data_IF_113193276003
#
_entry.id   IF_113193276003
#
_cell.length_a   1.000
_cell.length_b   1.000
_cell.length_c   1.000
_cell.angle_alpha   90.00
_cell.angle_beta   90.00
_cell.angle_gamma   90.00
#
_symmetry.space_group_name_H-M   'P 1'
#
loop_
_entity.id
_entity.type
_entity.pdbx_description
1 polymer ?
#
# COMPACT_ATOMS: atom_id res chain seq x y z
N UNK A 1 -33.44 -94.18 60.28
CA UNK A 1 -32.18 -93.92 59.44
C UNK A 1 -32.77 -92.81 58.65
N UNK A 2 -32.42 -91.59 58.68
CA UNK A 2 -31.48 -90.75 58.48
C UNK A 2 -31.84 -89.58 57.50
N UNK A 3 -31.83 -88.55 58.06
CA UNK A 3 -31.31 -87.53 58.42
C UNK A 3 -30.93 -86.35 57.17
N UNK A 4 -31.22 -85.32 57.60
CA UNK A 4 -30.60 -84.42 56.70
C UNK A 4 -30.56 -83.79 55.21
N UNK A 5 -30.96 -82.39 54.27
CA UNK A 5 -30.60 -81.31 55.15
C UNK A 5 -31.05 -80.72 53.83
N UNK A 6 -31.90 -79.17 54.24
CA UNK A 6 -31.90 -78.03 53.17
C UNK A 6 -33.03 -77.06 53.53
N UNK A 7 -32.46 -76.29 55.30
CA UNK A 7 -32.72 -74.97 54.53
C UNK A 7 -33.15 -74.14 53.69
N UNK A 8 -34.77 -74.07 53.69
CA UNK A 8 -34.73 -72.50 53.75
C UNK A 8 -34.87 -71.77 51.94
N UNK A 9 -34.21 -72.81 50.90
CA UNK A 9 -33.78 -72.05 49.49
C UNK A 9 -35.28 -71.48 48.91
N UNK A 10 -35.71 -70.03 48.29
CA UNK A 10 -37.02 -69.97 48.13
C UNK A 10 -37.58 -70.56 47.66
N UNK A 11 -38.63 -71.32 46.99
CA UNK A 11 -39.53 -71.37 46.13
C UNK A 11 -39.86 -70.16 44.77
N UNK A 12 -38.70 -69.47 44.80
CA UNK A 12 -38.28 -68.52 43.27
C UNK A 12 -37.61 -69.76 42.39
N UNK A 13 -39.05 -70.96 42.22
CA UNK A 13 -38.23 -70.99 40.62
C UNK A 13 -38.30 -70.36 39.84
N UNK A 14 -37.26 -70.42 38.83
CA UNK A 14 -36.37 -69.80 37.79
C UNK A 14 -37.73 -69.63 36.81
N UNK A 15 -38.63 -70.37 37.11
CA UNK A 15 -39.99 -70.40 35.50
C UNK A 15 -41.05 -69.26 35.89
N UNK A 16 -41.34 -68.84 36.81
CA UNK A 16 -42.55 -67.55 37.30
C UNK A 16 -41.84 -66.23 36.58
N UNK A 17 -41.48 -66.19 35.16
CA UNK A 17 -41.37 -64.51 35.08
C UNK A 17 -42.23 -63.46 35.40
N UNK A 18 -42.04 -63.02 36.15
CA UNK A 18 -42.69 -61.59 36.42
C UNK A 18 -43.10 -60.30 35.32
N UNK A 19 -43.59 -60.56 34.70
CA UNK A 19 -44.04 -59.57 33.76
C UNK A 19 -43.76 -57.64 33.84
N UNK A 20 -43.71 -57.74 35.39
CA UNK A 20 -43.65 -56.42 35.75
C UNK A 20 -42.28 -56.20 36.40
N UNK A 21 -41.75 -57.09 36.62
CA UNK A 21 -40.50 -57.12 37.27
C UNK A 21 -39.14 -57.14 36.41
N UNK A 22 -39.36 -58.09 34.98
CA UNK A 22 -38.32 -57.61 33.69
C UNK A 22 -39.05 -56.48 33.64
N UNK A 23 -38.30 -55.46 34.04
CA UNK A 23 -37.99 -54.17 32.95
C UNK A 23 -38.09 -54.67 31.77
N UNK A 24 -39.20 -53.88 31.16
CA UNK A 24 -39.33 -54.12 29.60
C UNK A 24 -37.98 -54.37 29.36
N UNK A 25 -37.77 -54.89 28.46
CA UNK A 25 -36.09 -54.65 27.95
C UNK A 25 -36.06 -53.47 27.01
N UNK A 26 -35.65 -52.56 27.66
CA UNK A 26 -36.39 -51.44 26.89
C UNK A 26 -36.16 -51.30 25.94
N UNK A 27 -37.81 -51.10 25.43
CA UNK A 27 -38.00 -51.15 24.44
C UNK A 27 -37.15 -49.90 23.28
N UNK A 28 -36.23 -50.50 22.62
CA UNK A 28 -34.83 -50.01 22.29
C UNK A 28 -35.58 -48.35 21.17
N UNK A 29 -36.35 -47.27 22.08
CA UNK A 29 -37.24 -46.32 21.15
C UNK A 29 -36.38 -45.94 19.73
N UNK A 30 -37.43 -46.44 19.24
CA UNK A 30 -36.63 -46.55 17.69
C UNK A 30 -35.44 -45.66 16.91
N UNK A 31 -34.45 -45.95 17.16
CA UNK A 31 -33.44 -44.70 16.91
C UNK A 31 -33.16 -44.38 15.76
N UNK A 32 -33.39 -43.24 15.49
CA UNK A 32 -33.06 -42.93 14.02
C UNK A 32 -31.57 -43.33 13.12
N UNK A 33 -32.04 -44.11 12.03
CA UNK A 33 -30.82 -45.08 11.25
C UNK A 33 -29.34 -44.20 11.41
N UNK A 34 -28.46 -43.91 12.13
CA UNK A 34 -27.71 -43.11 12.12
C UNK A 34 -26.89 -42.67 10.60
N UNK A 35 -26.72 -44.19 10.01
CA UNK A 35 -26.13 -44.06 8.81
C UNK A 35 -26.83 -43.20 7.78
N UNK A 36 -28.03 -43.27 8.05
CA UNK A 36 -28.95 -42.78 6.98
C UNK A 36 -28.76 -40.71 7.09
N UNK A 37 -28.52 -40.42 8.88
CA UNK A 37 -28.31 -39.06 9.02
C UNK A 37 -27.06 -38.66 8.54
N UNK A 38 -26.06 -39.80 8.73
CA UNK A 38 -24.52 -39.44 8.09
C UNK A 38 -24.09 -39.34 6.78
N UNK A 39 -25.17 -40.29 6.12
CA UNK A 39 -25.64 -40.43 4.91
C UNK A 39 -25.87 -38.65 4.15
N UNK A 40 -27.63 -37.90 4.86
CA UNK A 40 -27.58 -36.98 4.43
C UNK A 40 -27.02 -35.34 4.86
N UNK A 41 -26.06 -35.75 5.88
CA UNK A 41 -24.93 -34.73 6.38
C UNK A 41 -23.62 -34.35 5.53
N UNK A 42 -23.19 -35.66 5.15
CA UNK A 42 -22.29 -35.74 3.94
C UNK A 42 -22.71 -35.10 2.69
N UNK A 43 -24.47 -35.16 1.87
CA UNK A 43 -24.28 -35.14 1.26
C UNK A 43 -25.05 -33.86 1.12
N UNK A 44 -25.25 -33.05 2.34
CA UNK A 44 -25.22 -31.45 2.31
C UNK A 44 -24.30 -30.97 2.43
N UNK A 45 -23.24 -31.36 3.13
CA UNK A 45 -22.03 -30.44 2.86
C UNK A 45 -20.83 -30.75 1.28
N UNK A 46 -21.63 -31.69 0.90
CA UNK A 46 -20.95 -31.97 -0.79
C UNK A 46 -21.77 -31.31 -1.53
N UNK A 47 -23.12 -31.08 -1.48
CA UNK A 47 -23.57 -29.81 -2.21
C UNK A 47 -23.04 -28.63 -1.78
N UNK A 48 -23.19 -28.27 -0.23
CA UNK A 48 -22.76 -26.88 0.00
C UNK A 48 -21.61 -26.45 -0.41
N UNK A 49 -20.46 -28.00 -0.49
CA UNK A 49 -19.16 -27.20 -1.56
C UNK A 49 -19.32 -27.39 -2.78
N UNK A 50 -19.89 -28.02 -3.58
CA UNK A 50 -20.05 -27.56 -5.19
C UNK A 50 -20.22 -26.34 -5.37
N UNK A 51 -21.68 -25.95 -4.25
CA UNK A 51 -22.11 -24.31 -4.81
C UNK A 51 -21.26 -23.23 -4.54
N UNK A 52 -20.36 -23.64 -3.57
CA UNK A 52 -18.98 -22.67 -3.24
C UNK A 52 -18.28 -22.53 -4.00
N UNK A 53 -18.09 -23.78 -4.41
CA UNK A 53 -16.63 -23.76 -5.00
C UNK A 53 -17.39 -23.08 -7.06
N UNK A 54 -18.21 -23.63 -7.23
CA UNK A 54 -19.15 -23.08 -8.79
C UNK A 54 -19.25 -21.54 -8.49
N UNK A 55 -19.89 -21.25 -7.40
CA UNK A 55 -20.28 -19.69 -7.14
C UNK A 55 -18.80 -18.67 -7.18
N UNK A 56 -17.47 -19.57 -6.54
CA UNK A 56 -16.11 -18.88 -6.79
C UNK A 56 -16.05 -18.99 -8.03
N UNK A 57 -15.60 -19.95 -8.80
CA UNK A 57 -15.70 -19.88 -10.27
C UNK A 57 -15.85 -19.28 -11.21
N UNK A 58 -17.60 -19.07 -10.74
CA UNK A 58 -18.19 -18.18 -12.11
C UNK A 58 -18.12 -16.88 -11.56
N UNK A 59 -18.01 -16.44 -10.13
CA UNK A 59 -17.42 -14.94 -9.90
C UNK A 59 -16.16 -14.61 -10.22
N UNK A 60 -14.92 -15.39 -10.28
CA UNK A 60 -13.92 -15.27 -11.16
C UNK A 60 -13.89 -15.21 -12.38
N UNK A 61 -14.76 -15.76 -13.33
CA UNK A 61 -14.84 -16.13 -14.53
C UNK A 61 -16.16 -14.75 -15.02
N UNK A 62 -16.68 -14.64 -14.76
CA UNK A 62 -17.63 -13.72 -14.82
C UNK A 62 -16.53 -11.84 -15.25
N UNK A 63 -15.36 -11.77 -14.85
CA UNK A 63 -14.55 -10.66 -14.97
C UNK A 63 -14.27 -10.13 -16.52
N UNK A 64 -14.30 -11.54 -17.26
CA UNK A 64 -13.37 -11.78 -19.08
C UNK A 64 -14.33 -10.96 -19.81
N UNK A 65 -15.67 -10.20 -19.71
CA UNK A 65 -16.19 -10.37 -20.54
C UNK A 65 -16.64 -8.87 -21.33
N UNK A 66 -15.72 -8.23 -20.35
CA UNK A 66 -16.19 -6.54 -21.23
C UNK A 66 -14.55 -5.92 -20.71
N UNK A 67 -14.01 -6.45 -21.12
CA UNK A 67 -12.30 -5.85 -21.01
C UNK A 67 -12.63 -5.00 -22.56
N UNK A 68 -12.16 -3.88 -22.67
CA UNK A 68 -12.55 -3.08 -23.78
C UNK A 68 -11.88 -3.80 -24.84
N UNK A 69 -11.83 -4.14 -25.81
CA UNK A 69 -10.96 -4.42 -26.95
C UNK A 69 -9.89 -3.91 -27.18
N UNK A 70 -8.62 -3.81 -26.96
CA UNK A 70 -7.80 -3.08 -27.34
C UNK A 70 -7.47 -2.87 -28.43
N UNK A 71 -8.49 -1.54 -29.11
CA UNK A 71 -7.88 -0.73 -30.23
C UNK A 71 -7.20 -1.11 -31.60
N UNK A 72 -5.70 -1.35 -30.21
CA UNK A 72 -4.70 -1.27 -31.34
C UNK A 72 -4.11 -0.39 -32.30
N UNK A 73 -4.71 0.72 -32.50
CA UNK A 73 -5.08 1.87 -33.37
C UNK A 73 -3.18 2.26 -32.88
N UNK A 74 -2.22 3.06 -33.94
CA UNK A 74 -1.21 3.60 -33.58
C UNK A 74 -1.53 5.07 -33.72
N UNK A 75 -0.67 5.18 -32.39
CA UNK A 75 -1.17 6.90 -32.09
C UNK A 75 0.12 7.61 -33.63
N UNK A 76 -0.41 8.33 -34.58
CA UNK A 76 -0.25 8.94 -35.55
C UNK A 76 0.77 9.98 -35.08
N UNK A 77 1.88 9.76 -35.62
CA UNK A 77 3.08 10.76 -35.51
C UNK A 77 2.75 12.20 -35.68
N UNK A 78 2.71 13.19 -34.58
CA UNK A 78 2.70 14.42 -35.27
C UNK A 78 3.44 14.97 -36.57
N UNK A 79 2.56 15.98 -37.84
CA UNK A 79 3.52 15.95 -38.99
C UNK A 79 4.65 16.78 -38.43
N UNK A 80 4.60 17.71 -37.52
CA UNK A 80 5.59 18.56 -37.38
C UNK A 80 7.19 17.86 -36.74
N UNK A 81 8.27 18.80 -37.31
CA UNK A 81 9.67 18.08 -36.76
C UNK A 81 9.58 17.86 -35.35
N UNK A 82 10.14 17.20 -34.91
CA UNK A 82 10.64 16.77 -33.44
C UNK A 82 11.51 17.93 -32.80
N UNK A 83 12.18 18.09 -34.09
CA UNK A 83 13.24 18.99 -33.41
C UNK A 83 13.31 20.27 -34.50
N UNK A 84 13.36 21.38 -34.44
CA UNK A 84 13.22 22.69 -35.46
C UNK A 84 14.67 23.42 -34.60
N UNK A 85 15.16 23.51 -35.34
CA UNK A 85 16.89 24.55 -35.00
C UNK A 85 16.28 26.52 -34.35
N UNK A 86 16.68 26.57 -33.30
CA UNK A 86 16.35 27.50 -32.46
C UNK A 86 16.69 29.08 -34.00
N UNK A 87 15.47 29.95 -34.31
CA UNK A 87 15.81 30.69 -35.03
C UNK A 87 16.99 32.07 -34.29
N UNK A 88 17.05 31.84 -33.24
CA UNK A 88 18.59 32.38 -32.82
C UNK A 88 19.61 31.35 -31.78
N UNK A 89 20.57 30.94 -32.60
CA UNK A 89 20.89 29.83 -31.99
C UNK A 89 22.14 30.34 -30.12
N UNK A 90 21.34 31.37 -30.22
CA UNK A 90 21.91 32.12 -28.82
C UNK A 90 23.86 32.52 -29.10
N UNK A 91 24.27 33.36 -28.66
CA UNK A 91 25.81 33.60 -28.79
C UNK A 91 26.08 34.57 -28.87
N UNK A 92 27.52 35.05 -28.13
CA UNK A 92 28.02 36.59 -28.28
C UNK A 92 28.95 36.59 -29.40
N UNK A 93 29.24 36.74 -31.00
CA UNK A 93 29.98 36.55 -31.73
C UNK A 93 30.79 37.54 -30.95
N UNK A 94 32.39 36.98 -30.27
CA UNK A 94 33.41 37.73 -30.03
C UNK A 94 34.66 37.90 -31.20
N UNK A 95 35.40 39.12 -31.27
CA UNK A 95 36.52 39.14 -32.50
C UNK A 95 37.28 38.00 -32.35
N UNK A 96 37.52 37.01 -32.84
CA UNK A 96 38.42 35.97 -33.30
C UNK A 96 37.50 34.59 -33.20
N UNK A 97 36.04 34.48 -32.89
CA UNK A 97 35.21 33.67 -33.12
C UNK A 97 35.04 32.62 -34.58
N UNK A 98 36.38 31.62 -34.59
CA UNK A 98 36.18 31.18 -36.41
C UNK A 98 37.60 31.68 -36.68
N UNK A 99 38.23 32.31 -36.28
CA UNK A 99 39.67 32.58 -36.97
C UNK A 99 40.79 31.04 -36.60
N UNK A 100 40.63 30.32 -36.07
CA UNK A 100 41.07 29.54 -35.61
C UNK A 100 40.75 28.10 -36.45
N UNK A 101 39.67 28.31 -37.08
CA UNK A 101 38.83 26.97 -37.80
C UNK A 101 39.96 26.74 -39.02
N UNK A 102 40.11 27.66 -40.07
CA UNK A 102 40.41 27.77 -41.39
C UNK A 102 42.27 27.27 -41.43
N UNK A 103 43.16 28.11 -39.96
CA UNK A 103 44.07 27.37 -40.15
C UNK A 103 44.50 26.14 -39.60
N UNK A 104 43.53 26.17 -39.00
CA UNK A 104 43.72 24.64 -38.28
C UNK A 104 43.39 23.39 -39.86
N UNK A 105 42.76 23.67 -40.68
CA UNK A 105 42.16 23.11 -41.95
C UNK A 105 43.19 23.18 -43.00
N UNK A 106 44.21 23.98 -42.82
CA UNK A 106 45.53 24.47 -43.78
C UNK A 106 46.64 23.32 -42.71
N UNK A 107 46.38 23.06 -41.93
CA UNK A 107 47.96 22.19 -40.92
C UNK A 107 48.75 23.17 -40.24
N UNK A 108 48.18 24.41 -40.06
CA UNK A 108 49.02 25.85 -39.08
C UNK A 108 49.06 25.41 -38.24
N UNK A 109 50.13 24.68 -37.09
CA UNK A 109 49.85 24.77 -35.86
C UNK A 109 50.77 25.90 -34.90
N UNK A 110 49.99 26.65 -34.31
CA UNK A 110 50.55 27.37 -33.15
C UNK A 110 50.36 26.90 -31.52
N UNK A 111 51.98 26.79 -31.49
CA UNK A 111 52.07 26.66 -30.70
C UNK A 111 51.83 27.57 -29.27
N UNK A 112 51.07 27.29 -28.35
CA UNK A 112 50.49 28.30 -27.06
C UNK A 112 52.14 28.92 -26.36
N UNK A 113 52.41 30.23 -26.44
CA UNK A 113 53.25 31.11 -26.14
C UNK A 113 52.65 31.43 -24.81
N UNK A 114 52.74 31.52 -23.19
CA UNK A 114 52.83 31.77 -22.28
C UNK A 114 54.00 32.37 -22.10
N UNK A 115 53.95 33.94 -21.69
CA UNK A 115 55.15 34.79 -21.27
C UNK A 115 55.28 34.33 -19.51
N UNK A 116 56.48 33.45 -19.61
CA UNK A 116 57.26 33.53 -18.94
C UNK A 116 58.51 34.39 -18.70
N UNK A 117 58.30 35.42 -17.39
CA UNK A 117 58.68 36.63 -17.31
C UNK A 117 58.21 37.66 -16.73
N UNK A 118 57.58 37.45 -15.21
CA UNK A 118 58.05 38.61 -13.99
C UNK A 118 57.18 38.19 -12.80
N UNK A 119 58.13 37.08 -11.90
CA UNK A 119 57.57 36.89 -10.70
C UNK A 119 58.98 37.75 -10.27
N UNK A 120 58.73 38.88 -9.93
CA UNK A 120 59.45 39.77 -8.33
C UNK A 120 59.09 40.91 -8.42
N UNK A 121 58.07 41.24 -7.33
CA UNK A 121 57.22 42.78 -7.67
C UNK A 121 56.57 43.44 -6.72
N UNK A 122 55.78 43.02 -5.69
CA UNK A 122 55.14 44.44 -4.71
C UNK A 122 53.46 43.46 -4.39
N UNK A 123 53.77 43.37 -3.27
CA UNK A 123 51.84 43.69 -2.55
C UNK A 123 50.90 42.77 -2.94
N UNK A 124 50.43 41.71 -1.87
CA UNK A 124 49.51 41.82 -1.55
C UNK A 124 48.50 42.55 -1.47
N UNK A 125 47.01 42.01 -2.07
CA UNK A 125 46.03 42.04 -1.91
C UNK A 125 44.83 40.93 -2.52
N UNK A 126 44.38 39.90 -1.19
CA UNK A 126 43.42 39.57 -1.70
C UNK A 126 42.74 38.81 -3.07
N UNK A 127 42.72 37.43 -2.79
CA UNK A 127 41.99 36.32 -3.29
C UNK A 127 40.92 36.30 -3.07
N UNK A 128 39.27 37.44 -4.00
CA UNK A 128 38.65 36.84 -3.83
C UNK A 128 38.14 35.42 -4.20
N UNK A 129 37.57 34.09 -3.43
CA UNK A 129 36.95 32.99 -3.67
C UNK A 129 35.08 33.59 -3.59
N UNK A 130 34.31 33.04 -4.38
CA UNK A 130 32.89 33.25 -4.29
C UNK A 130 32.74 31.75 -3.47
N UNK A 131 32.37 32.66 -2.45
CA UNK A 131 31.45 30.81 -1.71
C UNK A 131 30.05 31.66 -1.38
N UNK A 132 28.99 30.82 -1.62
CA UNK A 132 27.60 31.03 -1.55
C UNK A 132 27.06 30.24 -0.40
N UNK A 133 26.87 30.75 0.74
CA UNK A 133 26.47 30.35 1.80
C UNK A 133 25.19 30.42 1.84
N UNK A 134 24.37 29.65 1.98
CA UNK A 134 22.21 29.43 2.01
C UNK A 134 22.50 30.34 3.66
N UNK A 135 21.64 31.00 3.44
CA UNK A 135 21.09 32.21 4.62
C UNK A 135 19.51 31.21 4.94
N UNK A 136 19.01 30.41 5.86
CA UNK A 136 17.93 30.01 6.43
C UNK A 136 17.44 31.41 7.40
N UNK A 137 16.53 31.87 6.54
CA UNK A 137 15.87 32.97 7.48
C UNK A 137 14.67 31.99 8.12
N UNK A 138 14.41 31.39 9.43
CA UNK A 138 12.86 31.09 10.16
C UNK A 138 12.12 32.30 10.53
N UNK A 139 11.23 32.63 11.04
CA UNK A 139 10.09 33.00 11.90
C UNK A 139 9.65 34.56 11.65
N UNK A 140 8.35 33.89 11.67
CA UNK A 140 7.23 35.29 11.15
C UNK A 140 5.56 34.75 11.74
N UNK A 141 5.36 34.23 12.96
CA UNK A 141 4.13 33.90 13.12
C UNK A 141 3.17 35.11 13.02
N UNK A 142 1.56 34.60 13.12
CA UNK A 142 0.84 35.98 13.03
C UNK A 142 -0.63 35.36 12.60
N UNK A 143 -1.36 34.66 13.70
CA UNK A 143 -2.60 34.05 13.65
C UNK A 143 -3.71 35.67 13.53
N UNK A 144 -5.03 35.83 13.32
CA UNK A 144 -5.89 35.08 13.17
C UNK A 144 -7.16 35.57 12.83
N UNK A 145 -8.50 34.53 12.17
CA UNK A 145 -9.63 34.76 12.28
C UNK A 145 -10.47 35.47 10.96
N UNK A 146 -11.15 34.94 10.14
CA UNK A 146 -12.61 35.50 8.94
C UNK A 146 -12.86 34.40 8.64
N UNK A 147 -13.97 34.21 9.16
CA UNK A 147 -14.79 32.72 8.66
C UNK A 147 -16.05 33.07 7.44
N UNK A 148 -15.85 32.16 6.58
CA UNK A 148 -16.90 31.68 5.70
C UNK A 148 -16.67 30.73 4.66
N UNK A 149 -17.40 29.19 4.92
CA UNK A 149 -17.70 28.05 3.93
C UNK A 149 -17.70 28.35 2.60
N UNK A 150 -16.42 27.83 2.00
CA UNK A 150 -16.62 26.77 1.07
C UNK A 150 -15.82 25.42 0.48
N UNK A 151 -16.21 24.19 0.34
CA UNK A 151 -15.95 23.46 0.07
C UNK A 151 -14.83 23.07 -1.12
N UNK A 152 -13.34 23.46 -0.79
CA UNK A 152 -13.13 22.80 -2.11
C UNK A 152 -11.37 22.64 -1.62
N UNK A 153 -11.18 21.00 -1.35
CA UNK A 153 -9.46 20.11 -1.86
C UNK A 153 -9.28 20.95 -2.12
N UNK A 154 -8.40 21.54 -1.19
CA UNK A 154 -6.98 21.83 -1.38
C UNK A 154 -6.15 20.95 -0.96
N UNK A 155 -5.36 20.69 -2.28
CA UNK A 155 -4.27 19.57 -2.05
C UNK A 155 -2.90 20.59 -1.31
N UNK A 156 -2.97 20.75 -0.15
CA UNK A 156 -2.25 20.63 0.62
C UNK A 156 -0.84 19.84 -0.12
N UNK A 157 -0.33 20.83 -0.44
CA UNK A 157 1.16 20.39 -0.69
C UNK A 157 2.15 20.33 0.08
N UNK A 158 1.63 19.00 1.18
CA UNK A 158 2.76 19.63 2.05
C UNK A 158 2.85 18.02 2.16
N UNK A 159 4.51 17.42 2.44
CA UNK A 159 4.82 16.31 2.77
C UNK A 159 4.12 15.18 3.45
N UNK A 160 3.86 14.21 3.23
CA UNK A 160 2.59 13.57 3.84
C UNK A 160 3.44 12.31 3.77
N UNK A 161 3.34 11.27 5.00
CA UNK A 161 3.46 9.70 5.16
C UNK A 161 2.46 8.93 4.58
N UNK A 162 2.59 8.04 3.21
CA UNK A 162 1.50 7.03 3.07
C UNK A 162 1.73 6.23 3.69
N UNK A 163 0.57 5.94 4.88
CA UNK A 163 0.25 4.52 5.34
C UNK A 163 -0.61 3.66 5.48
N UNK A 164 -1.51 4.14 4.34
CA UNK A 164 -1.95 2.76 3.30
C UNK A 164 -2.66 3.26 2.20
N UNK A 165 -3.39 1.97 1.86
CA UNK A 165 -4.18 1.97 0.73
C UNK A 165 -5.28 0.93 0.45
N UNK A 166 -6.42 1.85 -0.01
CA UNK A 166 -7.90 0.96 0.23
C UNK A 166 -8.70 1.43 -0.88
N UNK A 167 -9.61 0.67 -0.99
CA UNK A 167 -10.95 0.24 -2.44
C UNK A 167 -11.69 1.29 -2.17
N UNK A 168 -11.73 1.48 -1.12
CA UNK A 168 -13.01 2.55 -1.06
C UNK A 168 -12.70 3.26 0.21
N UNK A 169 -13.37 4.86 0.20
CA UNK A 169 -13.19 6.14 1.05
C UNK A 169 -13.42 5.62 2.59
N UNK A 170 -14.45 4.50 2.84
CA UNK A 170 -15.05 4.41 3.98
C UNK A 170 -14.18 3.45 4.61
N UNK A 171 -13.15 2.04 3.65
CA UNK A 171 -12.75 1.01 4.44
C UNK A 171 -11.37 2.39 4.80
N UNK A 172 -10.87 3.21 3.68
CA UNK A 172 -9.47 4.38 4.61
C UNK A 172 -10.16 4.85 5.92
N UNK A 173 -10.89 5.21 6.11
CA UNK A 173 -11.63 5.85 7.43
C UNK A 173 -11.78 4.81 8.35
N UNK A 174 -12.13 3.86 8.47
CA UNK A 174 -12.23 2.67 9.32
C UNK A 174 -10.46 1.68 9.54
N UNK A 175 -9.65 2.12 7.70
CA UNK A 175 -8.53 1.86 8.54
C UNK A 175 -7.16 2.80 9.30
N UNK A 176 -7.77 4.23 9.26
CA UNK A 176 -7.22 5.32 10.38
C UNK A 176 -7.16 4.92 11.54
N UNK A 177 -9.06 5.02 11.63
CA UNK A 177 -9.52 4.45 13.39
C UNK A 177 -8.36 2.88 13.91
N UNK A 178 -8.38 2.18 13.42
CA UNK A 178 -7.69 0.83 13.29
C UNK A 178 -6.34 1.51 13.98
N UNK A 179 -5.33 2.08 12.52
CA UNK A 179 -3.88 2.50 13.17
C UNK A 179 -4.18 3.08 14.10
N UNK A 180 -4.97 4.75 14.06
CA UNK A 180 -4.30 5.18 15.45
C UNK A 180 -4.68 4.38 17.04
N UNK A 181 -5.56 2.63 16.90
CA UNK A 181 -5.56 2.11 18.05
C UNK A 181 -4.29 1.32 18.14
N UNK A 182 -3.24 1.23 16.96
CA UNK A 182 -2.49 0.23 17.47
C UNK A 182 -1.11 0.90 17.93
N UNK A 183 -1.22 2.29 17.37
CA UNK A 183 0.33 3.45 17.41
C UNK A 183 0.01 4.44 18.28
N UNK A 184 0.52 4.78 19.46
CA UNK A 184 0.48 6.29 20.12
C UNK A 184 1.02 7.11 18.85
N UNK A 185 2.16 6.92 18.21
CA UNK A 185 2.73 7.80 17.27
C UNK A 185 2.04 8.80 16.49
N UNK A 186 0.35 7.96 16.20
CA UNK A 186 -0.88 8.96 15.49
C UNK A 186 -1.50 9.57 15.79
N UNK A 187 -1.47 9.50 17.87
CA UNK A 187 -1.92 10.15 18.37
C UNK A 187 -2.08 11.68 17.79
N UNK A 188 -3.21 12.87 17.16
CA UNK A 188 -2.99 13.95 17.17
C UNK A 188 -2.15 14.40 15.93
N UNK A 189 -1.89 13.70 14.84
CA UNK A 189 -1.58 13.51 13.31
C UNK A 189 -2.51 13.42 12.50
N UNK A 190 -2.94 15.05 11.78
CA UNK A 190 -4.04 14.39 10.99
C UNK A 190 -3.85 14.00 10.16
N UNK A 191 -5.11 13.48 9.11
CA UNK A 191 -4.63 12.35 8.24
C UNK A 191 -5.63 13.00 6.75
N UNK A 192 -5.54 12.96 6.01
CA UNK A 192 -5.83 13.09 4.25
C UNK A 192 -5.88 11.77 3.83
N UNK A 193 -7.13 11.52 3.07
CA UNK A 193 -7.71 10.41 1.78
C UNK A 193 -7.63 11.25 0.48
N UNK A 194 -6.79 10.76 -0.22
CA UNK A 194 -6.24 10.86 -1.58
C UNK A 194 -7.13 9.77 -2.61
N UNK A 195 -8.22 10.38 -3.49
CA UNK A 195 -8.23 9.46 -4.22
C UNK A 195 -7.27 9.43 -5.74
N UNK A 196 -6.75 8.12 -5.70
CA UNK A 196 -6.09 7.85 -7.34
C UNK A 196 -6.60 6.43 -7.72
N UNK A 197 -5.63 7.26 -8.89
CA UNK A 197 -6.08 5.83 -10.20
C UNK A 197 -5.30 5.05 -9.89
N UNK A 198 -4.83 3.51 -10.05
CA UNK A 198 -4.12 2.78 -10.16
C UNK A 198 -4.33 1.49 -11.32
N UNK A 199 -3.62 0.88 -11.81
CA UNK A 199 -3.24 -0.49 -13.09
C UNK A 199 -4.85 -1.54 -12.62
N UNK A 200 -4.68 -1.49 -11.55
CA UNK A 200 -5.78 -2.18 -10.79
C UNK A 200 -7.49 -1.45 -10.75
N UNK A 201 -7.60 -0.32 -11.23
CA UNK A 201 -8.68 0.47 -10.63
C UNK A 201 -8.56 1.70 -9.92
N UNK A 202 -9.47 2.45 -8.98
CA UNK A 202 -9.27 3.30 -8.16
C UNK A 202 -9.10 2.90 -6.99
N UNK A 203 -8.40 3.67 -6.19
CA UNK A 203 -7.71 3.48 -4.96
C UNK A 203 -7.83 5.09 -4.05
N UNK A 204 -8.11 4.39 -3.05
CA UNK A 204 -7.72 5.54 -1.69
C UNK A 204 -6.79 5.60 -1.00
N UNK A 205 -5.42 6.58 -1.04
CA UNK A 205 -4.49 6.52 -0.60
C UNK A 205 -4.81 7.02 0.92
N UNK A 206 -4.27 6.61 2.40
CA UNK A 206 -4.47 7.12 3.69
C UNK A 206 -3.26 7.66 4.09
N UNK A 207 -2.94 9.27 3.80
CA UNK A 207 -1.56 9.96 3.97
C UNK A 207 -1.78 10.66 5.79
N UNK A 208 -0.84 10.24 6.35
CA UNK A 208 -0.37 11.54 7.96
C UNK A 208 0.15 12.35 7.09
N UNK A 209 -0.52 13.70 7.87
CA UNK A 209 0.11 14.58 7.82
C UNK A 209 1.16 15.24 8.56
N UNK A 210 2.53 15.24 8.20
CA UNK A 210 3.43 15.40 8.58
C UNK A 210 4.17 16.87 8.89
N UNK A 211 3.81 17.96 8.27
CA UNK A 211 4.29 18.97 7.97
C UNK A 211 5.37 18.62 7.03
N UNK A 212 6.44 18.66 7.52
CA UNK A 212 7.86 18.89 7.16
C UNK A 212 8.18 17.22 6.00
N UNK A 213 9.70 17.52 5.51
CA UNK A 213 10.44 15.95 5.14
C UNK A 213 10.87 15.59 6.44
N UNK A 214 11.41 16.45 6.89
CA UNK A 214 11.91 15.23 8.06
C UNK A 214 10.88 15.17 9.40
N UNK A 215 9.65 15.46 9.54
CA UNK A 215 9.00 15.02 10.46
C UNK A 215 8.22 13.79 10.35
N UNK A 216 8.23 13.70 8.27
CA UNK A 216 7.54 13.03 8.17
C UNK A 216 8.53 11.42 7.97
N UNK A 217 9.97 11.25 7.89
CA UNK A 217 11.27 10.65 7.79
C UNK A 217 11.24 9.98 9.51
N UNK A 218 11.18 10.92 10.34
CA UNK A 218 11.05 10.54 11.97
C UNK A 218 9.48 10.23 11.87
N UNK A 219 8.43 10.37 11.68
CA UNK A 219 7.36 9.76 11.89
C UNK A 219 6.83 8.57 11.23
N UNK A 220 7.37 7.75 9.73
CA UNK A 220 7.73 7.11 9.54
C UNK A 220 8.65 5.66 9.91
N UNK A 221 9.70 6.24 10.69
CA UNK A 221 10.88 5.76 11.12
C UNK A 221 9.91 4.65 12.63
N UNK A 222 9.30 5.44 13.30
CA UNK A 222 8.61 5.36 14.58
C UNK A 222 7.85 4.63 14.42
N UNK A 223 6.21 4.44 13.42
CA UNK A 223 5.65 3.78 12.61
C UNK A 223 6.51 2.56 12.31
N UNK A 224 7.19 2.44 11.45
CA UNK A 224 8.25 1.04 11.51
C UNK A 224 8.18 0.61 12.51
N UNK A 225 8.83 1.46 13.61
CA UNK A 225 9.19 0.21 15.02
C UNK A 225 8.03 -0.33 15.81
N UNK A 226 6.71 0.08 15.48
CA UNK A 226 5.51 -0.04 15.70
C UNK A 226 4.58 -0.81 15.12
N UNK A 227 5.41 -1.38 13.67
CA UNK A 227 5.11 -2.88 12.62
C UNK A 227 4.30 -2.42 11.63
N UNK A 228 3.80 -0.71 11.62
CA UNK A 228 3.28 -0.11 10.77
C UNK A 228 3.70 0.22 9.72
N UNK A 229 3.21 -0.39 8.29
CA UNK A 229 3.82 -0.27 6.71
C UNK A 229 3.49 1.99 6.71
N UNK A 230 4.76 2.13 5.89
CA UNK A 230 4.91 3.99 5.45
C UNK A 230 5.93 4.19 4.64
N UNK A 231 5.49 5.04 4.18
CA UNK A 231 6.10 5.61 2.77
C UNK A 231 5.82 7.13 2.82
N UNK A 232 7.09 7.44 2.87
CA UNK A 232 7.16 9.26 2.48
C UNK A 232 6.81 9.54 1.27
N UNK A 233 5.65 10.34 1.02
CA UNK A 233 5.57 11.32 -0.71
C UNK A 233 5.84 12.50 -0.55
N UNK A 234 6.44 12.62 -1.53
CA UNK A 234 6.85 14.36 -1.81
C UNK A 234 6.66 14.90 -2.88
#
# INVERSE_FOLDING_TARGET
MAATQDDGELALSEDESLPWLESDEQEEEGGFDTAQIVAFALGLLLITALVVVGGLWWWNNRGSGDAPMADGSTIAAPETPYKTRPDDPGGKEFAGTGDVAPGVGEGKTREGRLKAGEASGSKMTETARPSIATRSTSEGAGESSGDTTNEKITETAGVAVQVGAYSSRADAQTGWATLRGQTDVLNGVGHRIVKGQADIGTVYRLQALAGDLAGARSLCSRLKDDGVACQVKN
#
